data_IF_656007847672
#
_entry.id   IF_656007847672
#
_cell.length_a   1.000
_cell.length_b   1.000
_cell.length_c   1.000
_cell.angle_alpha   90.00
_cell.angle_beta   90.00
_cell.angle_gamma   90.00
#
_symmetry.space_group_name_H-M   'P 1'
#
loop_
_entity.id
_entity.type
_entity.pdbx_description
1 polymer ?
#
# COMPACT_ATOMS: atom_id res chain seq x y z
N UNK A 1 62.81 -28.74 6.00
CA UNK A 1 62.20 -27.96 6.81
C UNK A 1 61.92 -26.76 5.85
N UNK A 2 60.81 -26.57 5.46
CA UNK A 2 59.92 -25.46 4.50
C UNK A 2 58.05 -25.97 4.30
N UNK A 3 57.62 -26.15 5.20
CA UNK A 3 55.89 -25.84 4.63
C UNK A 3 55.78 -25.12 3.76
N UNK A 4 54.85 -24.82 2.63
CA UNK A 4 54.75 -23.92 1.73
C UNK A 4 52.75 -24.21 1.58
N UNK A 5 52.17 -23.26 1.67
CA UNK A 5 50.78 -23.37 2.37
C UNK A 5 49.41 -23.72 1.41
N UNK A 6 48.73 -24.68 1.72
CA UNK A 6 46.81 -24.65 1.24
C UNK A 6 46.85 -23.12 0.76
N UNK A 7 46.57 -23.56 -0.31
CA UNK A 7 45.68 -22.20 -0.70
C UNK A 7 44.46 -22.60 -0.95
N UNK A 8 43.66 -23.20 -0.15
CA UNK A 8 42.11 -23.01 -0.89
C UNK A 8 41.48 -21.73 -0.92
N UNK A 9 40.85 -21.63 -2.22
CA UNK A 9 40.42 -20.15 -2.52
C UNK A 9 39.08 -20.55 -2.38
N UNK A 10 38.51 -20.20 -0.82
CA UNK A 10 37.14 -20.21 -0.48
C UNK A 10 36.63 -19.31 -1.37
N UNK A 11 36.15 -19.40 -2.29
CA UNK A 11 34.73 -18.53 -2.92
C UNK A 11 34.02 -18.42 -2.21
N UNK A 12 34.22 -17.45 -1.61
CA UNK A 12 33.05 -16.25 -0.37
C UNK A 12 32.18 -16.01 -1.38
N UNK A 13 30.74 -16.63 -2.14
CA UNK A 13 29.71 -16.41 -2.96
C UNK A 13 29.05 -15.38 -2.02
N UNK A 14 29.31 -14.28 -2.05
CA UNK A 14 28.44 -13.04 -1.23
C UNK A 14 27.04 -13.79 -2.01
N UNK A 15 25.96 -14.57 -1.34
CA UNK A 15 24.69 -14.41 -1.60
C UNK A 15 24.13 -13.05 -0.68
N UNK A 16 24.19 -12.18 -1.94
CA UNK A 16 23.58 -10.98 -1.67
C UNK A 16 22.14 -11.02 -1.03
N UNK A 17 21.63 -11.25 0.20
CA UNK A 17 20.46 -11.37 0.61
C UNK A 17 19.74 -10.60 0.26
N UNK A 18 19.49 -10.61 -1.11
CA UNK A 18 17.52 -9.78 -1.14
C UNK A 18 17.09 -10.63 -0.50
N UNK A 19 16.78 -9.52 0.59
CA UNK A 19 15.63 -10.03 1.23
C UNK A 19 14.83 -9.90 0.53
N UNK A 20 13.89 -10.71 0.51
CA UNK A 20 12.62 -11.14 -0.11
C UNK A 20 11.52 -10.54 1.14
N UNK A 21 11.45 -9.22 0.98
CA UNK A 21 10.65 -8.74 1.99
C UNK A 21 9.08 -9.71 1.57
N UNK A 22 8.84 -10.79 1.87
CA UNK A 22 7.50 -11.23 2.01
C UNK A 22 6.71 -10.55 3.00
N UNK A 23 5.57 -10.18 2.83
CA UNK A 23 4.99 -9.22 3.86
C UNK A 23 4.34 -10.70 4.48
N UNK A 24 3.97 -10.42 6.01
CA UNK A 24 3.24 -11.45 6.90
C UNK A 24 2.37 -10.93 6.76
N UNK A 25 1.07 -11.89 7.68
CA UNK A 25 -0.22 -11.34 7.30
C UNK A 25 -0.34 -10.33 8.78
N UNK A 26 0.33 -10.54 9.78
CA UNK A 26 0.35 -9.92 10.74
C UNK A 26 0.70 -8.79 10.71
N UNK A 27 1.64 -8.66 9.78
CA UNK A 27 1.95 -6.96 8.97
C UNK A 27 0.77 -5.87 8.92
N UNK A 28 0.25 -6.88 7.85
CA UNK A 28 -1.39 -5.81 7.65
C UNK A 28 -2.78 -5.69 8.70
N UNK A 29 -2.51 -7.00 9.44
CA UNK A 29 -3.55 -7.00 10.58
C UNK A 29 -3.90 -5.33 11.42
N UNK A 30 -4.42 -4.75 11.09
CA UNK A 30 -4.81 -3.05 11.92
C UNK A 30 -5.56 -2.21 11.13
N UNK A 31 -5.87 -1.51 12.02
CA UNK A 31 -6.42 -0.01 11.04
C UNK A 31 -5.32 1.20 10.73
N UNK A 32 -5.53 1.52 8.94
CA UNK A 32 -4.22 2.07 8.89
C UNK A 32 -5.12 3.42 8.23
N UNK A 33 -3.87 4.56 8.72
CA UNK A 33 -4.26 5.94 7.66
C UNK A 33 -3.42 6.21 6.73
N UNK A 34 -3.65 7.13 5.92
CA UNK A 34 -2.41 7.48 4.73
C UNK A 34 -1.62 8.45 6.08
N UNK A 35 -0.73 8.23 5.46
CA UNK A 35 0.96 9.06 6.06
C UNK A 35 0.19 10.08 6.11
N UNK A 36 0.27 11.27 6.90
CA UNK A 36 0.38 12.85 6.84
C UNK A 36 1.30 13.77 6.11
N UNK A 37 2.19 13.06 6.42
CA UNK A 37 3.12 14.03 5.11
C UNK A 37 2.89 13.44 3.44
N UNK A 38 2.14 12.75 3.39
CA UNK A 38 1.63 11.74 1.88
C UNK A 38 0.49 12.69 1.48
N UNK A 39 -0.70 13.40 2.74
CA UNK A 39 -2.14 13.44 1.81
C UNK A 39 -2.11 14.26 0.68
N UNK A 40 -1.18 15.09 0.40
CA UNK A 40 -1.12 16.76 -0.56
C UNK A 40 -0.82 15.92 -1.67
N UNK A 41 -0.19 14.78 -1.78
CA UNK A 41 0.11 14.37 -2.84
C UNK A 41 -0.83 13.38 -3.61
N UNK A 42 -1.72 12.53 -2.99
CA UNK A 42 -2.39 11.77 -2.60
C UNK A 42 -4.12 12.24 -3.22
N UNK A 43 -4.00 13.64 -2.53
CA UNK A 43 -5.28 14.70 -2.95
C UNK A 43 -5.13 14.99 -4.60
N UNK A 44 -4.02 15.38 -4.67
CA UNK A 44 -3.55 15.85 -5.87
C UNK A 44 -3.93 14.51 -7.12
N UNK A 45 -3.38 12.97 -6.41
CA UNK A 45 -4.03 12.12 -7.74
C UNK A 45 -5.63 11.93 -7.60
N UNK A 46 -6.06 12.06 -6.16
CA UNK A 46 -7.71 11.71 -6.05
C UNK A 46 -8.12 12.88 -7.38
N UNK A 47 -7.96 13.85 -7.19
CA UNK A 47 -8.33 15.41 -7.93
C UNK A 47 -8.12 14.94 -9.57
N UNK A 48 -6.56 14.51 -9.96
CA UNK A 48 -6.43 13.95 -11.57
C UNK A 48 -7.24 13.20 -11.94
N UNK A 49 -7.18 11.89 -11.26
CA UNK A 49 -8.66 10.72 -11.46
C UNK A 49 -9.42 11.48 -11.66
N UNK A 50 -10.01 12.08 -10.86
CA UNK A 50 -11.69 12.74 -10.82
C UNK A 50 -11.45 13.23 -12.13
N UNK A 51 -10.84 14.16 -12.46
CA UNK A 51 -11.09 15.00 -13.72
C UNK A 51 -10.80 14.57 -14.84
N UNK A 52 -9.98 13.42 -14.78
CA UNK A 52 -9.52 12.61 -16.10
C UNK A 52 -10.78 11.59 -16.47
N UNK A 53 -11.51 11.44 -15.04
CA UNK A 53 -13.40 11.25 -15.38
C UNK A 53 -14.21 11.48 -16.02
N UNK A 54 -14.00 12.92 -15.67
CA UNK A 54 -14.91 14.26 -15.74
C UNK A 54 -14.38 15.35 -16.02
N UNK A 55 -13.79 15.91 -17.35
CA UNK A 55 -12.64 16.74 -17.70
C UNK A 55 -13.71 18.09 -17.20
N UNK A 56 -15.40 18.05 -17.71
CA UNK A 56 -15.77 19.28 -17.79
C UNK A 56 -15.93 20.40 -15.91
N UNK A 57 -15.83 19.06 -15.41
CA UNK A 57 -16.00 19.48 -13.70
C UNK A 57 -15.04 19.82 -13.24
N UNK A 58 -13.60 19.86 -14.20
CA UNK A 58 -12.50 20.04 -13.56
C UNK A 58 -12.24 21.76 -12.40
N UNK A 59 -13.08 22.39 -12.59
CA UNK A 59 -13.59 23.78 -11.59
C UNK A 59 -13.62 23.73 -10.60
N UNK A 60 -14.99 22.65 -10.66
CA UNK A 60 -15.84 22.13 -9.57
C UNK A 60 -14.71 21.36 -8.56
N UNK A 61 -13.98 20.29 -9.25
CA UNK A 61 -13.28 19.12 -8.46
C UNK A 61 -12.09 20.06 -7.65
N UNK A 62 -11.43 21.21 -8.22
CA UNK A 62 -10.51 21.81 -8.00
C UNK A 62 -10.65 23.01 -6.58
N UNK A 63 -12.19 23.60 -7.11
CA UNK A 63 -12.97 24.26 -5.68
C UNK A 63 -13.08 23.54 -3.92
N UNK A 64 -12.93 22.15 -4.80
CA UNK A 64 -13.48 21.67 -3.69
C UNK A 64 -12.22 20.34 -3.01
N UNK A 65 -11.31 21.17 -3.45
CA UNK A 65 -9.52 20.52 -2.70
C UNK A 65 -9.46 20.72 -1.40
N UNK A 66 -10.21 21.14 -0.72
CA UNK A 66 -10.42 21.31 0.87
C UNK A 66 -10.87 20.01 1.60
N UNK A 67 -12.09 20.19 0.96
CA UNK A 67 -13.17 19.04 1.13
C UNK A 67 -12.82 17.66 0.94
N UNK A 68 -11.93 17.41 -0.06
CA UNK A 68 -11.25 16.40 -0.85
C UNK A 68 -10.37 15.88 0.16
N UNK A 69 -9.54 16.66 0.46
CA UNK A 69 -7.90 16.98 1.50
C UNK A 69 -8.48 16.01 2.67
N UNK A 70 -9.69 17.11 3.97
CA UNK A 70 -10.29 16.15 4.73
C UNK A 70 -10.83 14.70 4.40
N UNK A 71 -11.35 14.35 3.55
CA UNK A 71 -12.46 12.86 3.41
C UNK A 71 -10.49 11.80 3.23
N UNK A 72 -9.74 12.62 2.24
CA UNK A 72 -8.26 11.42 2.59
C UNK A 72 -7.93 11.50 3.62
N UNK A 73 -7.67 12.11 4.61
CA UNK A 73 -7.23 12.41 5.86
C UNK A 73 -8.01 11.17 7.11
N UNK A 74 -9.46 11.35 6.36
CA UNK A 74 -10.35 10.92 7.22
C UNK A 74 -10.85 9.09 7.08
N UNK A 75 -10.13 8.76 5.76
CA UNK A 75 -10.31 7.64 4.85
C UNK A 75 -9.38 6.87 6.45
N UNK A 76 -10.07 5.40 6.80
CA UNK A 76 -9.17 4.55 7.37
C UNK A 76 -9.22 3.02 6.63
N UNK A 77 -8.20 2.40 6.38
CA UNK A 77 -8.32 1.23 6.01
C UNK A 77 -8.19 0.10 7.12
N UNK A 78 -9.14 -0.63 7.54
CA UNK A 78 -9.00 -1.36 8.45
C UNK A 78 -9.05 -3.11 8.16
N UNK A 79 -7.82 -3.78 8.10
CA UNK A 79 -7.17 -5.15 7.56
C UNK A 79 -7.30 -5.98 9.27
N UNK A 80 -8.38 -7.07 9.08
CA UNK A 80 -8.95 -7.96 10.36
C UNK A 80 -8.34 -9.14 9.83
N UNK A 81 -7.96 -10.07 10.84
CA UNK A 81 -7.51 -11.34 10.19
C UNK A 81 -7.87 -12.42 9.98
N UNK A 82 -9.58 -12.29 10.25
CA UNK A 82 -10.48 -12.80 9.29
C UNK A 82 -10.45 -12.91 7.84
N UNK A 83 -9.42 -12.34 7.28
CA UNK A 83 -9.32 -11.94 5.94
C UNK A 83 -10.82 -10.98 5.20
N UNK A 84 -11.17 -9.93 5.66
CA UNK A 84 -12.14 -9.02 5.96
C UNK A 84 -11.23 -7.61 5.99
N UNK A 85 -11.90 -6.73 5.10
CA UNK A 85 -11.05 -5.32 5.61
C UNK A 85 -12.67 -4.07 5.13
N UNK A 86 -12.42 -2.86 5.86
CA UNK A 86 -13.30 -2.12 5.48
C UNK A 86 -12.64 -0.97 5.04
N UNK A 87 -12.82 -0.06 4.24
CA UNK A 87 -12.44 1.16 3.72
C UNK A 87 -13.73 1.95 4.57
N UNK A 88 -13.33 2.88 5.46
CA UNK A 88 -13.78 3.90 6.64
C UNK A 88 -13.65 5.03 5.85
N UNK A 89 -15.24 5.64 5.96
CA UNK A 89 -14.75 7.01 5.76
C UNK A 89 -15.87 7.72 6.33
N UNK A 90 -15.94 9.59 6.04
CA UNK A 90 -16.96 10.12 6.91
C UNK A 90 -18.36 10.10 6.08
N UNK A 91 -18.61 9.20 4.83
CA UNK A 91 -19.52 8.66 4.10
C UNK A 91 -20.37 7.60 4.82
N UNK A 92 -19.28 6.71 5.44
CA UNK A 92 -19.79 5.33 5.51
C UNK A 92 -18.15 4.34 5.56
N UNK A 93 -18.88 3.17 6.13
CA UNK A 93 -17.90 1.97 5.50
C UNK A 93 -17.76 1.04 4.71
N UNK A 94 -16.95 0.92 3.61
CA UNK A 94 -16.85 0.32 2.59
C UNK A 94 -16.24 -1.32 2.70
N UNK A 95 -17.16 -2.63 3.28
CA UNK A 95 -16.25 -3.97 3.21
C UNK A 95 -15.96 -4.48 2.50
N UNK A 96 -15.12 -5.50 2.37
CA UNK A 96 -14.46 -6.51 1.12
C UNK A 96 -13.53 -7.65 1.75
N UNK A 97 -13.23 -8.01 1.03
CA UNK A 97 -12.24 -8.98 1.10
C UNK A 97 -11.01 -9.04 0.85
N UNK A 98 -9.32 -9.22 1.37
CA UNK A 98 -8.47 -9.14 1.44
C UNK A 98 -7.83 -10.57 0.99
N UNK A 99 -6.85 -10.70 0.65
CA UNK A 99 -5.87 -11.90 0.10
C UNK A 99 -4.37 -11.31 0.39
N UNK A 100 -3.40 -11.95 0.49
CA UNK A 100 -1.88 -11.72 0.00
C UNK A 100 -1.54 -12.73 -1.33
N UNK A 101 -1.11 -12.36 -1.82
CA UNK A 101 -0.75 -13.54 -3.43
C UNK A 101 0.62 -12.97 -3.72
N UNK A 102 1.25 -14.07 -4.75
CA UNK A 102 2.54 -13.62 -4.78
C UNK A 102 3.76 -13.94 -4.06
N UNK A 103 3.51 -14.55 -3.11
CA UNK A 103 4.24 -14.96 -2.08
C UNK A 103 4.33 -13.52 -0.96
N UNK A 104 3.09 -13.14 -0.84
CA UNK A 104 3.32 -12.02 0.01
C UNK A 104 3.91 -10.65 -0.89
N UNK A 105 3.92 -10.27 -2.03
CA UNK A 105 4.09 -8.93 -2.52
C UNK A 105 2.38 -8.32 -3.51
N UNK A 106 1.63 -9.16 -3.46
CA UNK A 106 0.65 -8.05 -3.90
C UNK A 106 -0.04 -8.56 -2.87
N UNK A 107 -1.16 -7.40 -2.40
CA UNK A 107 -2.47 -7.41 -1.39
C UNK A 107 -3.65 -7.26 -2.44
N UNK A 108 -4.26 -8.07 -2.83
CA UNK A 108 -5.64 -8.32 -3.37
C UNK A 108 -6.67 -7.71 -2.48
N UNK A 109 -7.55 -6.88 -2.79
CA UNK A 109 -9.13 -6.43 -2.52
C UNK A 109 -10.17 -6.96 -3.30
N UNK A 110 -11.01 -7.64 -3.10
CA UNK A 110 -12.21 -7.88 -3.61
C UNK A 110 -13.63 -6.94 -2.64
N UNK A 111 -13.62 -6.05 -3.89
CA UNK A 111 -15.06 -5.40 -3.21
C UNK A 111 -16.41 -5.89 -2.92
N UNK A 112 -17.35 -5.28 -2.85
CA UNK A 112 -18.51 -5.39 -2.39
C UNK A 112 -19.04 -6.24 -3.53
N UNK A 113 -18.95 -5.53 -4.85
CA UNK A 113 -19.07 -5.90 -6.66
C UNK A 113 -18.45 -6.50 -6.78
N UNK A 114 -18.18 -7.45 -6.45
CA UNK A 114 -16.75 -8.46 -6.87
C UNK A 114 -15.85 -8.23 -7.69
N UNK A 115 -15.58 -6.88 -7.84
CA UNK A 115 -13.98 -6.31 -8.57
C UNK A 115 -12.97 -6.61 -7.97
N UNK A 116 -11.57 -6.90 -8.21
CA UNK A 116 -10.80 -6.93 -7.46
C UNK A 116 -9.47 -5.89 -7.99
N UNK A 117 -9.04 -5.09 -6.94
CA UNK A 117 -7.82 -4.70 -6.97
C UNK A 117 -6.68 -5.48 -6.43
N UNK A 118 -5.70 -4.53 -7.41
CA UNK A 118 -4.41 -5.56 -6.74
C UNK A 118 -3.46 -4.34 -6.66
N UNK A 119 -2.36 -4.10 -5.35
CA UNK A 119 -1.78 -3.33 -4.59
C UNK A 119 -0.36 -4.32 -4.28
N UNK A 120 0.62 -3.49 -5.61
CA UNK A 120 2.04 -4.12 -5.13
C UNK A 120 2.29 -3.90 -3.69
N UNK A 121 3.00 -4.39 -2.92
CA UNK A 121 3.62 -3.97 -1.55
C UNK A 121 4.82 -3.74 -1.82
N UNK A 122 5.29 -2.84 -1.77
CA UNK A 122 6.44 -1.94 -1.54
C UNK A 122 7.40 -2.34 -0.25
N UNK A 123 6.89 -1.98 0.89
CA UNK A 123 7.38 -1.94 1.97
C UNK A 123 6.18 -2.73 3.11
N UNK A 124 6.02 -3.20 4.50
CA UNK A 124 5.49 -3.65 5.03
C UNK A 124 5.98 -4.12 6.54
N UNK A 125 5.10 -3.16 7.53
CA UNK A 125 6.06 -3.72 9.24
C UNK A 125 4.79 -3.05 10.25
N UNK A 126 5.03 -3.79 11.17
CA UNK A 126 3.45 -3.52 11.94
C UNK A 126 3.07 -2.00 12.20
N UNK A 127 3.94 -1.02 11.78
CA UNK A 127 4.16 0.50 11.72
C UNK A 127 3.71 1.31 10.85
N UNK A 128 3.77 0.29 9.17
CA UNK A 128 4.33 1.12 8.22
C UNK A 128 3.55 0.21 6.98
N UNK A 129 2.66 0.61 6.26
CA UNK A 129 2.51 -0.22 5.09
C UNK A 129 2.70 0.52 3.75
N UNK A 130 3.63 0.42 3.15
CA UNK A 130 3.82 1.28 1.51
C UNK A 130 3.43 -0.01 0.18
N UNK A 131 2.37 0.63 -0.60
CA UNK A 131 2.04 -0.11 -1.57
C UNK A 131 1.84 1.04 -2.60
N UNK A 132 2.32 0.37 -3.89
CA UNK A 132 1.51 0.76 -5.22
C UNK A 132 -0.31 0.48 -5.21
N UNK A 133 -0.80 1.86 -5.21
CA UNK A 133 -2.45 1.52 -5.70
C UNK A 133 -2.80 1.24 -6.47
N UNK A 134 -3.30 -0.03 -7.14
CA UNK A 134 -3.98 -0.21 -8.68
C UNK A 134 -5.26 1.16 -9.24
N UNK A 135 -5.91 1.03 -8.16
CA UNK A 135 -6.70 1.97 -8.29
C UNK A 135 -6.13 4.03 -8.78
N UNK A 136 -5.62 3.85 -8.00
CA UNK A 136 -4.52 5.62 -8.55
C UNK A 136 -3.49 5.32 -9.25
N UNK A 137 -2.86 4.41 -9.45
CA UNK A 137 -2.16 3.45 -10.33
C UNK A 137 -0.40 4.90 -9.55
N UNK A 138 -0.89 4.66 -8.40
CA UNK A 138 0.53 5.82 -7.58
C UNK A 138 0.73 4.90 -6.36
N UNK A 139 1.84 5.14 -5.45
CA UNK A 139 2.32 4.80 -4.38
C UNK A 139 1.67 5.34 -3.06
N UNK A 140 1.25 5.00 -2.48
CA UNK A 140 0.53 5.41 -1.02
C UNK A 140 1.15 4.61 0.11
N UNK A 141 1.45 5.52 1.48
CA UNK A 141 2.25 5.08 2.29
C UNK A 141 0.87 5.36 3.82
N UNK A 142 1.21 4.55 4.21
CA UNK A 142 0.02 3.74 5.40
C UNK A 142 0.89 4.32 6.45
N UNK A 143 0.11 4.57 7.72
CA UNK A 143 0.72 4.43 8.96
C UNK A 143 -0.22 3.77 9.82
N UNK A 144 0.08 2.84 10.78
CA UNK A 144 -0.80 2.24 12.01
C UNK A 144 -1.02 3.62 12.79
N UNK A 145 -1.98 3.95 13.32
CA UNK A 145 -2.33 4.97 14.82
C UNK A 145 -2.15 4.23 15.99
#
# INVERSE_FOLDING_TARGET
MKLKLITAVAATVVLSAFTIVSTSEKDLVGSWKIDDSNIEGTVNKVIKKAVEANPDAEDQINAQKDAIASMVKAVRLNIKADHTYESVSPQGAKPGKWALTDNGKTLEFTKQDGSIRKDAIIESSATRLKMVNGDLADTLVYVHP
#
